data_IF_773478135984
#
_entry.id   IF_773478135984
#
_cell.length_a   1.000
_cell.length_b   1.000
_cell.length_c   1.000
_cell.angle_alpha   90.00
_cell.angle_beta   90.00
_cell.angle_gamma   90.00
#
_symmetry.space_group_name_H-M   'P 1'
#
loop_
_entity.id
_entity.type
_entity.pdbx_description
1 polymer ?
#
# COMPACT_ATOMS: atom_id res chain seq x y z
N UNK A 1 -17.86 -8.98 5.09
CA UNK A 1 -16.38 -9.67 4.57
C UNK A 1 -16.48 -9.37 2.81
N UNK A 2 -18.13 -10.05 2.44
CA UNK A 2 -17.81 -9.56 0.62
C UNK A 2 -17.35 -8.63 0.05
N UNK A 3 -18.31 -7.46 0.77
CA UNK A 3 -17.74 -5.72 -0.27
C UNK A 3 -15.97 -5.64 -0.05
N UNK A 4 -15.44 -6.31 1.31
CA UNK A 4 -13.98 -6.45 0.76
C UNK A 4 -13.13 -7.04 0.38
N UNK A 5 -13.29 -8.42 0.12
CA UNK A 5 -13.16 -9.15 -1.02
C UNK A 5 -13.20 -8.95 -2.26
N UNK A 6 -14.57 -8.14 -2.37
CA UNK A 6 -14.93 -7.74 -3.93
C UNK A 6 -14.28 -6.56 -4.22
N UNK A 7 -13.78 -5.33 -3.13
CA UNK A 7 -12.93 -4.30 -3.57
C UNK A 7 -11.52 -4.69 -3.63
N UNK A 8 -11.05 -5.95 -3.26
CA UNK A 8 -9.50 -6.61 -2.85
C UNK A 8 -9.41 -7.03 -4.79
N UNK A 9 -10.65 -7.89 -4.87
CA UNK A 9 -10.27 -8.22 -6.29
C UNK A 9 -10.66 -7.04 -7.43
N UNK A 10 -11.45 -6.04 -7.61
CA UNK A 10 -11.49 -4.89 -8.24
C UNK A 10 -9.87 -4.31 -8.27
N UNK A 11 -9.32 -4.25 -6.85
CA UNK A 11 -7.88 -3.57 -6.91
C UNK A 11 -6.96 -4.42 -8.02
N UNK A 12 -6.88 -5.81 -7.34
CA UNK A 12 -6.00 -7.30 -8.12
C UNK A 12 -6.59 -6.56 -9.89
N UNK A 13 -7.59 -7.00 -10.47
CA UNK A 13 -8.18 -6.70 -11.95
C UNK A 13 -7.94 -5.56 -12.50
N UNK A 14 -7.35 -4.07 -11.92
CA UNK A 14 -7.23 -2.86 -12.22
C UNK A 14 -6.05 -2.52 -11.82
N UNK A 15 -4.78 -3.08 -10.85
CA UNK A 15 -3.48 -3.41 -11.32
C UNK A 15 -2.91 -3.92 -12.40
N UNK A 16 -3.38 -4.80 -12.76
CA UNK A 16 -3.29 -5.90 -14.04
C UNK A 16 -3.05 -5.14 -15.16
N UNK A 17 -4.43 -4.25 -14.98
CA UNK A 17 -4.79 -3.70 -16.57
C UNK A 17 -4.00 -2.51 -16.77
N UNK A 18 -3.68 -1.91 -15.71
CA UNK A 18 -2.41 -0.78 -16.19
C UNK A 18 -0.65 -1.13 -16.15
N UNK A 19 -0.77 -2.26 -15.14
CA UNK A 19 0.82 -2.47 -15.12
C UNK A 19 1.18 -3.50 -15.62
N UNK A 20 0.11 -4.84 -16.70
CA UNK A 20 0.32 -5.61 -17.16
C UNK A 20 1.49 -5.92 -18.50
N UNK A 21 0.51 -4.58 -19.38
CA UNK A 21 0.93 -4.46 -20.60
C UNK A 21 1.94 -3.71 -21.07
N UNK A 22 2.67 -2.44 -20.11
CA UNK A 22 3.48 -1.59 -19.89
C UNK A 22 4.87 -1.79 -19.29
N UNK A 23 4.52 -2.66 -18.41
CA UNK A 23 5.91 -2.72 -17.54
C UNK A 23 5.97 -4.64 -17.27
N UNK A 24 4.81 -5.42 -18.06
CA UNK A 24 4.81 -6.63 -17.87
C UNK A 24 4.74 -7.29 -16.48
N UNK A 25 4.21 -6.80 -15.74
CA UNK A 25 4.51 -7.21 -14.34
C UNK A 25 2.90 -7.24 -13.93
N UNK A 26 2.77 -8.63 -13.35
CA UNK A 26 1.55 -9.17 -12.86
C UNK A 26 1.31 -9.18 -11.63
N UNK A 27 0.29 -8.91 -10.76
CA UNK A 27 -0.14 -8.72 -9.90
C UNK A 27 -1.03 -10.07 -9.39
N UNK A 28 -0.69 -10.37 -7.89
CA UNK A 28 -1.69 -11.68 -7.19
C UNK A 28 -2.04 -11.01 -5.83
N UNK A 29 -2.93 -10.59 -5.64
CA UNK A 29 -3.45 -9.85 -4.05
C UNK A 29 -3.55 -11.37 -3.37
N UNK A 30 -2.92 -11.23 -2.11
CA UNK A 30 -2.66 -12.38 -1.11
C UNK A 30 -3.56 -12.30 -0.22
N UNK A 31 -4.90 -13.54 -0.93
CA UNK A 31 -5.94 -13.92 0.22
C UNK A 31 -5.27 -13.90 1.83
N UNK A 32 -5.12 -13.58 2.47
CA UNK A 32 -5.10 -14.23 3.98
C UNK A 32 -5.91 -13.56 5.14
N UNK A 33 -6.87 -13.99 5.59
CA UNK A 33 -7.91 -13.20 6.46
C UNK A 33 -6.70 -13.21 8.18
N UNK A 34 -5.81 -13.46 8.02
CA UNK A 34 -4.51 -12.93 9.14
C UNK A 34 -4.75 -11.49 8.84
N UNK A 35 -4.53 -11.22 7.49
CA UNK A 35 -4.33 -9.67 7.50
C UNK A 35 -5.57 -8.74 7.32
N UNK A 36 -6.78 -8.88 7.57
CA UNK A 36 -7.80 -8.15 7.75
C UNK A 36 -8.15 -7.73 9.46
N UNK A 37 -7.49 -7.49 9.98
CA UNK A 37 -7.73 -6.48 11.26
C UNK A 37 -9.54 -5.62 11.94
N UNK A 38 -9.99 -6.53 12.38
CA UNK A 38 -11.07 -5.89 12.37
C UNK A 38 -11.50 -5.28 14.05
N UNK A 39 -10.52 -5.80 14.77
CA UNK A 39 -10.51 -5.30 16.14
C UNK A 39 -8.86 -4.24 16.61
N UNK A 40 -9.35 -3.50 16.87
CA UNK A 40 -8.45 -2.35 17.58
C UNK A 40 -7.52 -2.93 18.09
N UNK A 41 -7.74 -4.01 19.55
CA UNK A 41 -6.83 -4.70 20.49
C UNK A 41 -5.87 -5.61 19.83
N UNK A 42 -6.13 -6.10 18.49
CA UNK A 42 -5.32 -6.95 17.65
C UNK A 42 -5.01 -5.72 16.56
N UNK A 43 -4.71 -4.52 16.39
CA UNK A 43 -3.72 -4.21 15.94
C UNK A 43 -2.51 -3.71 15.58
N UNK A 44 -1.48 -4.69 15.19
CA UNK A 44 0.09 -4.36 15.64
C UNK A 44 1.18 -3.30 15.94
N UNK A 45 -0.02 -2.25 15.68
CA UNK A 45 0.86 -0.57 15.25
C UNK A 45 -0.09 0.27 15.92
N UNK A 46 -0.31 1.58 15.96
CA UNK A 46 -1.11 2.90 15.61
C UNK A 46 -1.09 2.83 14.55
N UNK A 47 -1.98 2.64 13.63
CA UNK A 47 -2.90 2.88 12.70
C UNK A 47 -3.32 4.18 12.41
N UNK A 48 -3.10 5.37 12.86
CA UNK A 48 -3.64 6.51 13.02
C UNK A 48 -2.18 7.42 12.43
N UNK A 49 -1.12 7.10 12.75
CA UNK A 49 0.33 7.46 12.44
C UNK A 49 0.85 7.08 11.19
N UNK A 50 0.51 7.53 10.04
CA UNK A 50 1.68 7.35 8.64
C UNK A 50 3.11 6.74 9.14
N UNK A 51 3.94 7.40 9.81
CA UNK A 51 5.09 7.54 9.75
C UNK A 51 5.05 5.80 10.93
N UNK A 52 4.38 5.34 11.96
CA UNK A 52 4.62 4.40 12.75
C UNK A 52 4.17 3.40 11.74
N UNK A 53 3.04 3.39 10.71
CA UNK A 53 3.27 2.43 9.78
C UNK A 53 4.11 2.08 9.08
N UNK A 54 4.81 3.13 8.49
CA UNK A 54 5.75 2.79 7.39
C UNK A 54 7.30 2.03 7.91
N UNK A 55 7.28 2.57 9.69
CA UNK A 55 8.34 2.31 10.18
C UNK A 55 8.11 0.77 10.66
N UNK A 56 6.96 0.13 11.13
CA UNK A 56 6.44 -0.85 11.88
C UNK A 56 5.62 -2.06 10.84
N UNK A 57 5.30 -1.51 9.18
CA UNK A 57 4.41 -2.33 8.67
C UNK A 57 5.07 -3.77 8.05
N UNK A 58 6.05 -3.54 7.94
CA UNK A 58 6.84 -4.90 7.34
C UNK A 58 6.99 -5.77 8.69
N UNK A 59 7.32 -5.72 9.78
CA UNK A 59 7.70 -6.61 10.92
C UNK A 59 5.94 -7.14 11.04
N UNK A 60 4.66 -6.35 11.20
CA UNK A 60 3.42 -6.93 10.89
C UNK A 60 3.04 -7.64 10.25
N UNK A 61 3.18 -7.54 8.67
CA UNK A 61 3.11 -8.75 7.91
C UNK A 61 4.53 -9.79 8.34
N UNK A 62 4.79 -9.65 8.52
CA UNK A 62 5.74 -10.67 8.41
C UNK A 62 5.84 -11.82 9.71
N UNK A 63 4.95 -10.94 10.86
CA UNK A 63 4.42 -11.80 11.76
C UNK A 63 3.02 -12.43 11.40
N UNK A 64 2.10 -11.98 10.70
CA UNK A 64 0.84 -12.40 10.49
C UNK A 64 1.19 -13.80 9.53
N UNK A 65 1.88 -13.36 8.26
CA UNK A 65 1.95 -14.75 7.32
C UNK A 65 3.37 -15.01 6.89
N UNK A 66 4.04 -14.38 7.77
CA UNK A 66 5.80 -14.41 7.00
C UNK A 66 6.16 -14.19 6.40
N UNK A 67 7.47 -14.01 6.11
CA UNK A 67 8.81 -12.73 5.12
C UNK A 67 8.45 -13.89 3.39
N UNK A 68 7.79 -14.77 3.36
CA UNK A 68 8.16 -15.38 2.00
C UNK A 68 7.33 -15.58 1.33
N UNK A 69 6.05 -15.08 2.29
CA UNK A 69 4.47 -14.89 1.70
C UNK A 69 3.89 -13.63 0.63
N UNK A 70 4.88 -12.75 0.65
CA UNK A 70 4.38 -11.34 -0.22
C UNK A 70 5.83 -10.69 -0.66
N UNK A 71 5.94 -10.17 -1.67
CA UNK A 71 6.98 -9.37 -1.99
C UNK A 71 7.02 -7.59 -1.57
N UNK A 72 5.76 -7.25 -1.82
CA UNK A 72 5.39 -5.35 -0.90
C UNK A 72 3.93 -6.02 -0.99
N UNK A 73 4.41 -4.73 0.47
CA UNK A 73 3.25 -4.41 1.43
C UNK A 73 2.40 -3.03 1.44
N UNK A 74 1.40 -2.99 1.28
CA UNK A 74 0.35 -2.35 1.17
C UNK A 74 -0.36 -1.98 2.45
N UNK A 75 -0.47 -0.70 3.29
CA UNK A 75 -1.36 -0.74 4.41
C UNK A 75 -2.47 0.09 3.68
N UNK A 76 -4.06 -0.64 4.38
CA UNK A 76 -4.82 0.38 4.03
C UNK A 76 -5.34 0.82 4.90
N UNK A 77 -5.08 2.11 5.78
CA UNK A 77 -5.48 2.82 7.33
C UNK A 77 -6.91 3.47 6.57
N UNK A 78 -7.55 3.73 7.73
CA UNK A 78 -9.25 4.21 7.99
C UNK A 78 -8.80 5.44 8.51
N UNK A 79 -7.33 5.48 9.06
CA UNK A 79 -6.76 7.05 9.54
C UNK A 79 -7.45 8.36 8.68
N UNK A 80 -7.71 9.30 9.39
CA UNK A 80 -8.14 10.46 9.30
C UNK A 80 -7.14 11.69 9.05
N UNK A 81 -6.11 11.30 9.47
CA UNK A 81 -4.28 11.86 9.30
C UNK A 81 -4.27 13.23 8.95
N UNK A 82 -4.64 14.19 8.93
CA UNK A 82 -4.39 15.03 8.23
C UNK A 82 -4.76 15.87 6.95
N UNK A 83 -5.88 16.12 6.66
CA UNK A 83 -6.70 16.32 5.34
C UNK A 83 -6.02 16.35 3.75
N UNK A 84 -4.60 16.09 3.96
CA UNK A 84 -4.59 16.08 2.41
C UNK A 84 -3.74 15.22 2.40
N UNK A 85 -2.84 14.01 2.65
CA UNK A 85 -2.31 13.05 2.17
C UNK A 85 -3.26 11.76 1.86
N UNK A 86 -3.39 11.16 1.05
CA UNK A 86 -3.82 10.30 0.46
C UNK A 86 -3.06 8.92 0.45
N UNK A 87 -1.93 9.13 0.56
CA UNK A 87 -0.76 7.66 0.64
C UNK A 87 0.63 8.10 0.82
N UNK A 88 1.71 7.17 0.85
CA UNK A 88 2.39 7.29 1.08
C UNK A 88 3.55 5.90 0.84
N UNK A 89 4.20 6.03 -0.16
CA UNK A 89 5.20 4.88 -0.21
C UNK A 89 6.88 5.43 -0.20
N UNK A 90 7.64 4.36 -0.02
CA UNK A 90 9.04 4.71 -0.35
C UNK A 90 9.16 4.27 -1.56
N UNK A 91 10.46 4.93 -2.75
CA UNK A 91 10.70 4.59 -3.61
C UNK A 91 11.46 3.93 -4.28
N UNK A 92 11.48 2.89 -5.37
CA UNK A 92 12.43 2.18 -5.57
C UNK A 92 12.38 1.08 -4.36
N UNK A 93 11.38 0.25 -4.02
CA UNK A 93 11.37 -0.85 -2.82
C UNK A 93 11.20 -2.02 -3.25
N UNK A 94 10.49 -2.26 -4.53
CA UNK A 94 10.19 -3.96 -4.81
C UNK A 94 11.23 -4.78 -4.50
N UNK A 95 10.75 -5.66 -3.95
CA UNK A 95 11.98 -6.89 -3.88
C UNK A 95 13.03 -6.19 -2.93
N UNK A 96 12.55 -5.20 -1.94
CA UNK A 96 13.67 -4.92 -0.90
C UNK A 96 12.98 -4.27 0.74
N UNK A 97 14.08 -4.90 1.67
CA UNK A 97 13.49 -4.44 2.91
C UNK A 97 13.52 -2.57 3.22
N UNK A 98 12.98 -1.95 3.87
CA UNK A 98 11.31 -2.69 4.38
C UNK A 98 10.50 -3.17 2.95
N UNK A 99 9.72 -4.05 2.92
CA UNK A 99 8.76 -4.99 2.43
C UNK A 99 7.57 -4.35 2.47
N UNK A 100 6.82 -3.49 3.56
CA UNK A 100 5.84 -3.39 4.14
C UNK A 100 6.28 -1.57 3.88
N UNK A 101 6.51 -0.86 3.30
CA UNK A 101 6.64 0.27 2.84
C UNK A 101 5.50 0.95 2.23
N UNK A 102 4.60 0.75 2.21
CA UNK A 102 3.52 1.66 1.38
C UNK A 102 2.10 1.69 2.42
N UNK A 103 1.40 2.42 2.67
CA UNK A 103 0.24 3.15 3.06
C UNK A 103 -0.52 3.67 2.27
N UNK A 104 -1.79 3.21 1.64
CA UNK A 104 -3.03 3.72 1.44
C UNK A 104 -4.32 4.73 2.42
N UNK A 105 -4.53 5.73 2.30
CA UNK A 105 -5.66 6.44 3.42
C UNK A 105 -6.79 6.32 2.26
N UNK A 106 -8.06 5.47 3.28
CA UNK A 106 -8.90 5.60 2.54
C UNK A 106 -9.14 4.53 1.55
N UNK A 107 -10.00 3.67 0.96
CA UNK A 107 -10.31 2.14 0.07
C UNK A 107 -10.35 3.59 -1.23
N UNK A 108 -8.89 3.06 -2.26
CA UNK A 108 -9.02 3.64 -3.43
C UNK A 108 -7.95 3.16 -4.28
N UNK A 109 -8.24 2.85 -5.04
CA UNK A 109 -7.23 1.66 -6.22
C UNK A 109 -6.95 2.53 -7.06
N UNK A 110 -6.99 3.48 -7.34
CA UNK A 110 -5.89 5.15 -8.19
C UNK A 110 -4.60 4.93 -7.01
N UNK A 111 -4.90 5.22 -6.16
CA UNK A 111 -4.21 5.21 -4.76
C UNK A 111 -3.21 4.37 -4.57
N UNK A 112 -3.84 3.35 -4.72
CA UNK A 112 -3.17 2.04 -4.40
C UNK A 112 -2.04 1.89 -5.49
N UNK A 113 -2.59 1.67 -6.75
CA UNK A 113 -1.68 1.91 -7.41
C UNK A 113 -0.35 2.99 -7.65
N UNK A 114 -1.13 4.05 -7.39
CA UNK A 114 -0.02 5.00 -7.39
C UNK A 114 1.23 4.99 -6.38
N UNK A 115 1.08 4.21 -5.18
CA UNK A 115 2.11 4.01 -4.43
C UNK A 115 2.84 3.03 -4.42
N UNK A 116 1.78 1.62 -5.58
CA UNK A 116 2.97 0.95 -5.91
C UNK A 116 3.72 1.80 -6.98
N UNK A 117 3.78 1.97 -7.65
CA UNK A 117 4.68 2.86 -8.92
C UNK A 117 5.40 3.70 -8.40
N UNK A 118 5.36 4.44 -6.70
CA UNK A 118 6.13 4.73 -6.33
C UNK A 118 7.41 3.46 -5.68
N UNK A 119 7.05 2.26 -5.35
CA UNK A 119 7.78 1.19 -5.06
C UNK A 119 8.88 0.95 -6.18
N UNK A 120 8.40 0.91 -7.61
CA UNK A 120 8.68 0.85 -8.62
C UNK A 120 9.94 1.62 -9.02
N UNK A 121 9.91 2.58 -8.42
CA UNK A 121 10.75 3.96 -8.73
C UNK A 121 10.55 4.96 -9.33
N UNK A 122 8.95 4.85 -9.46
CA UNK A 122 8.21 6.18 -10.02
C UNK A 122 8.18 7.24 -9.35
N UNK A 123 8.36 8.42 -9.94
CA UNK A 123 8.27 9.79 -9.01
C UNK A 123 7.18 10.48 -9.89
N UNK A 124 6.53 11.47 -9.06
CA UNK A 124 5.19 12.31 -9.58
C UNK A 124 5.91 12.99 -11.14
N UNK A 125 4.79 13.18 -11.92
CA UNK A 125 5.09 14.12 -13.14
C UNK A 125 4.79 15.51 -12.63
N UNK A 126 5.50 16.23 -13.42
CA UNK A 126 6.13 17.54 -13.14
C UNK A 126 6.75 17.68 -11.60
N UNK A 127 7.54 17.07 -11.05
CA UNK A 127 8.00 17.74 -9.80
C UNK A 127 9.30 17.16 -9.33
N UNK A 128 10.20 18.27 -8.63
CA UNK A 128 11.43 18.52 -8.27
C UNK A 128 11.39 17.26 -7.37
N UNK A 129 13.13 16.34 -6.98
CA UNK A 129 12.81 15.52 -6.35
C UNK A 129 12.70 16.03 -5.05
N UNK A 130 11.25 15.50 -4.70
CA UNK A 130 10.80 15.12 -3.12
C UNK A 130 10.24 14.47 -2.21
N UNK A 131 10.43 13.46 -2.08
CA UNK A 131 9.70 12.18 -1.64
C UNK A 131 8.09 11.56 -2.00
N UNK A 132 7.77 10.60 -1.95
CA UNK A 132 6.79 9.94 -2.88
C UNK A 132 5.27 10.21 -1.56
N UNK A 133 4.99 11.15 -1.21
CA UNK A 133 3.81 11.83 -0.65
C UNK A 133 2.75 11.57 -1.58
N UNK A 134 1.79 11.25 -1.52
CA UNK A 134 0.74 11.63 -1.68
C UNK A 134 -0.29 12.55 -1.62
N UNK A 135 -0.44 13.93 -2.35
CA UNK A 135 -1.83 14.53 -1.42
C UNK A 135 -2.57 14.87 -2.88
N UNK A 136 -3.79 15.26 -2.33
CA UNK A 136 -5.06 15.66 -2.80
C UNK A 136 -4.70 16.13 -4.09
N UNK A 137 -4.20 17.23 -4.12
CA UNK A 137 -3.27 18.02 -5.33
C UNK A 137 -2.40 18.27 -6.21
N UNK A 138 -2.18 16.55 -6.29
CA UNK A 138 -0.72 16.13 -7.16
C UNK A 138 -1.58 15.48 -8.37
N UNK A 139 -2.62 15.40 -8.91
CA UNK A 139 -3.16 14.98 -9.82
C UNK A 139 -2.63 15.94 -11.52
#
# INVERSE_FOLDING_TARGET
>A
MDKLKAFLAETETFLNEIYERDLGVHFEVVKNEQLIITEEAKTPFDRHNVNYIMNNGTEAFNKLIGVDNYDIGVWLSLSEAGENVLGQALIGYVYKEPKGSAVVLRKNTTVIAHEIGHLFGGIHTHSIIVGGLCRSNQR
#
